data_IF_386309150459
#
_entry.id   IF_386309150459
#
_cell.length_a   1.000
_cell.length_b   1.000
_cell.length_c   1.000
_cell.angle_alpha   90.00
_cell.angle_beta   90.00
_cell.angle_gamma   90.00
#
_symmetry.space_group_name_H-M   'P 1'
#
loop_
_entity.id
_entity.type
_entity.pdbx_description
1 polymer ?
#
# COMPACT_ATOMS: atom_id res chain seq x y z
N UNK A 1 -11.53 -23.82 9.48
CA UNK A 1 -10.38 -22.71 8.81
C UNK A 1 -10.96 -21.74 8.14
N UNK A 2 -11.81 -20.66 8.69
CA UNK A 2 -12.19 -19.49 7.70
C UNK A 2 -11.28 -18.86 6.57
N UNK A 3 -11.12 -19.59 5.32
CA UNK A 3 -10.42 -18.27 4.50
C UNK A 3 -10.78 -17.05 4.39
N UNK A 4 -9.83 -15.91 4.91
CA UNK A 4 -10.23 -14.54 4.32
C UNK A 4 -10.05 -14.21 2.72
N UNK A 5 -11.03 -14.21 2.37
CA UNK A 5 -10.75 -13.82 0.94
C UNK A 5 -10.98 -12.34 1.18
N UNK A 6 -9.70 -11.95 -0.02
CA UNK A 6 -9.00 -10.74 -0.43
C UNK A 6 -9.37 -10.15 -1.85
N UNK A 7 -9.62 -9.00 -2.61
CA UNK A 7 -9.73 -8.47 -3.53
C UNK A 7 -8.69 -7.49 -3.72
N UNK A 8 -7.78 -7.87 -4.96
CA UNK A 8 -6.92 -6.71 -4.83
C UNK A 8 -6.92 -5.97 -6.16
N UNK A 9 -6.71 -4.58 -6.32
CA UNK A 9 -7.46 -3.45 -7.21
C UNK A 9 -5.83 -2.63 -6.53
N UNK A 10 -5.57 -2.01 -8.36
CA UNK A 10 -4.80 -0.85 -8.46
C UNK A 10 -5.42 0.96 -7.89
N UNK A 11 -4.79 1.54 -7.09
CA UNK A 11 -5.52 2.71 -7.09
C UNK A 11 -5.33 4.12 -7.93
N UNK A 12 -6.53 3.89 -7.86
CA UNK A 12 -7.14 5.64 -8.96
C UNK A 12 -5.85 6.86 -8.47
N UNK A 13 -5.81 7.70 -9.22
CA UNK A 13 -5.11 9.16 -8.77
C UNK A 13 -6.32 9.66 -7.68
N UNK A 14 -7.56 9.86 -7.63
CA UNK A 14 -9.11 10.07 -7.07
C UNK A 14 -8.43 9.39 -5.33
N UNK A 15 -7.89 8.22 -5.27
CA UNK A 15 -7.95 7.47 -3.92
C UNK A 15 -7.02 8.14 -3.15
N UNK A 16 -6.38 8.97 -2.53
CA UNK A 16 -5.65 9.58 -1.91
C UNK A 16 -5.55 9.25 -0.57
N UNK A 17 -7.02 9.00 0.22
CA UNK A 17 -7.21 8.49 1.13
C UNK A 17 -6.61 6.71 1.62
N UNK A 18 -6.92 5.76 0.58
CA UNK A 18 -6.28 4.60 1.00
C UNK A 18 -4.60 4.95 0.76
N UNK A 19 -4.31 5.88 -0.12
CA UNK A 19 -2.49 6.06 -0.11
C UNK A 19 -2.26 6.21 0.83
N UNK A 20 -3.04 7.30 1.71
CA UNK A 20 -2.43 7.24 3.30
C UNK A 20 -2.30 6.35 4.11
N UNK A 21 -3.94 5.28 4.25
CA UNK A 21 -3.57 4.24 5.24
C UNK A 21 -2.41 3.52 4.42
N UNK A 22 -2.36 3.12 3.24
CA UNK A 22 -1.04 2.85 2.80
C UNK A 22 0.36 2.97 3.46
N UNK A 23 0.32 4.09 3.71
CA UNK A 23 1.81 4.76 4.09
C UNK A 23 1.86 4.68 5.82
N UNK A 24 0.84 4.77 6.11
CA UNK A 24 0.76 4.57 7.83
C UNK A 24 1.07 2.95 8.08
N UNK A 25 0.77 1.99 7.66
CA UNK A 25 1.17 1.02 7.39
C UNK A 25 2.57 0.52 7.26
N UNK A 26 3.22 1.37 6.57
CA UNK A 26 4.83 1.37 5.96
C UNK A 26 5.25 1.76 7.62
N UNK A 27 5.00 3.04 7.66
CA UNK A 27 5.52 3.81 8.97
C UNK A 27 5.39 2.49 10.55
N UNK A 28 4.58 2.31 10.50
CA UNK A 28 4.31 1.21 11.68
C UNK A 28 4.84 0.15 11.35
N UNK A 29 5.49 -0.85 9.79
CA UNK A 29 6.26 -1.59 9.84
C UNK A 29 7.49 -1.82 9.72
N UNK A 30 7.90 -0.82 8.86
CA UNK A 30 9.23 -0.53 8.51
C UNK A 30 10.14 0.33 9.88
N UNK A 31 9.40 0.72 11.16
CA UNK A 31 10.28 1.06 12.45
C UNK A 31 10.90 1.96 12.11
N UNK A 32 10.48 2.99 10.88
CA UNK A 32 11.36 4.65 10.87
C UNK A 32 10.36 5.37 11.08
N UNK A 33 9.47 5.78 12.04
CA UNK A 33 8.47 6.62 11.91
C UNK A 33 9.30 7.85 11.84
N UNK A 34 10.37 8.36 11.94
CA UNK A 34 11.06 9.78 11.76
C UNK A 34 10.67 9.60 9.99
N UNK A 35 12.01 9.04 9.50
CA UNK A 35 11.42 8.94 7.66
C UNK A 35 10.33 9.51 7.21
N UNK A 36 9.08 8.84 8.00
CA UNK A 36 7.86 8.76 7.42
C UNK A 36 6.77 10.02 7.43
N UNK A 37 7.18 10.22 8.79
CA UNK A 37 5.89 10.84 9.68
C UNK A 37 6.45 12.76 9.95
N UNK A 38 7.49 13.02 10.06
CA UNK A 38 8.09 14.23 9.89
C UNK A 38 7.66 14.51 8.26
N UNK A 39 7.54 14.72 7.55
CA UNK A 39 7.15 16.03 6.06
C UNK A 39 6.20 14.64 5.37
N UNK A 40 5.16 14.39 5.99
CA UNK A 40 3.73 13.44 5.28
C UNK A 40 3.56 14.63 3.72
N UNK A 41 3.71 13.99 2.76
CA UNK A 41 3.53 13.94 1.18
C UNK A 41 1.95 14.85 1.26
N UNK A 42 1.87 15.99 0.56
CA UNK A 42 0.32 16.39 0.35
C UNK A 42 -0.17 15.81 -0.49
N UNK A 43 -1.53 16.59 -0.01
CA UNK A 43 -2.30 15.10 -0.98
C UNK A 43 -2.29 15.72 -2.80
N UNK A 44 -2.05 16.97 -2.99
CA UNK A 44 -1.32 16.93 -4.41
C UNK A 44 -0.30 16.30 -4.67
N UNK A 45 0.35 16.02 -4.08
CA UNK A 45 1.48 14.98 -4.62
C UNK A 45 1.03 13.60 -4.48
N UNK A 46 0.19 13.05 -3.54
CA UNK A 46 0.83 12.01 -3.50
C UNK A 46 -0.76 11.34 -4.88
N UNK A 47 -1.99 12.80 -5.30
CA UNK A 47 -2.82 12.42 -6.29
C UNK A 47 -1.63 12.55 -7.83
N UNK A 48 -0.75 13.52 -7.55
CA UNK A 48 0.15 13.73 -9.09
C UNK A 48 1.37 12.02 -9.26
N UNK A 49 1.46 11.39 -8.04
CA UNK A 49 2.17 10.21 -8.05
C UNK A 49 1.31 9.21 -8.73
N UNK A 50 0.50 9.29 -7.85
CA UNK A 50 -0.30 7.71 -8.53
C UNK A 50 -1.14 8.08 -9.80
N UNK A 51 -1.18 9.16 -10.07
CA UNK A 51 -1.09 9.44 -11.85
C UNK A 51 -0.08 8.93 -12.99
N UNK A 52 1.28 8.99 -12.26
CA UNK A 52 2.37 8.54 -12.85
C UNK A 52 2.08 7.12 -13.65
N UNK A 53 2.49 6.70 -15.28
CA UNK A 53 2.03 5.61 -15.90
C UNK A 53 3.03 4.60 -15.40
N UNK A 54 3.95 5.24 -14.75
CA UNK A 54 4.88 4.08 -13.86
C UNK A 54 4.77 3.48 -12.60
N UNK A 55 4.18 4.64 -12.05
CA UNK A 55 3.98 4.26 -10.34
C UNK A 55 2.67 3.32 -10.08
N UNK A 56 2.39 2.05 -9.54
CA UNK A 56 1.79 1.62 -9.68
C UNK A 56 1.91 0.89 -8.08
N UNK A 57 0.35 1.13 -7.43
CA UNK A 57 0.24 1.48 -6.10
C UNK A 57 -1.12 -0.04 -6.73
N UNK A 58 -0.86 -0.87 -5.79
CA UNK A 58 -1.83 -2.30 -5.20
C UNK A 58 -2.23 -2.17 -3.71
N UNK A 59 -3.92 -2.35 -3.59
CA UNK A 59 -4.14 -2.61 -2.52
C UNK A 59 -4.91 -4.05 -2.12
N UNK A 60 -5.26 -4.48 -1.13
CA UNK A 60 -5.95 -5.38 -1.00
C UNK A 60 -7.27 -5.18 0.61
N UNK A 61 -8.32 -5.28 -0.68
CA UNK A 61 -9.71 -4.80 0.62
C UNK A 61 -9.86 -6.48 0.64
N UNK A 62 -10.15 -6.20 2.16
CA UNK A 62 -10.70 -7.83 2.70
C UNK A 62 -12.28 -7.71 2.40
N UNK A 63 -12.54 -9.01 1.63
CA UNK A 63 -14.73 -8.79 1.02
C UNK A 63 -15.38 -8.37 1.96
N UNK A 64 -15.03 -8.76 3.53
CA UNK A 64 -15.96 -9.09 4.85
C UNK A 64 -15.91 -7.56 5.09
N UNK A 65 -15.19 -6.55 4.89
CA UNK A 65 -15.55 -5.02 5.68
C UNK A 65 -14.23 -4.65 6.23
N UNK A 66 -13.36 -5.04 6.30
CA UNK A 66 -12.27 -4.12 6.44
C UNK A 66 -10.84 -4.22 5.39
N UNK A 67 -10.48 -3.21 4.95
CA UNK A 67 -9.04 -2.79 3.97
C UNK A 67 -7.85 -3.09 4.78
N UNK A 68 -7.45 -4.21 4.23
CA UNK A 68 -5.80 -4.33 4.56
C UNK A 68 -5.22 -3.89 4.22
N UNK A 69 -3.85 -3.36 4.07
CA UNK A 69 -2.89 -2.21 3.06
C UNK A 69 -2.14 -3.46 3.44
N UNK A 70 -1.22 -3.84 2.57
CA UNK A 70 0.24 -4.36 2.15
C UNK A 70 0.72 -4.72 0.79
N UNK A 71 2.15 -5.29 0.97
CA UNK A 71 2.63 -5.23 -0.21
C UNK A 71 3.05 -6.85 -0.24
N UNK A 72 3.42 -7.59 -1.56
CA UNK A 72 3.83 -8.62 -1.68
C UNK A 72 5.44 -8.38 -2.62
N UNK A 73 6.31 -8.54 -1.93
CA UNK A 73 7.66 -8.50 -2.65
C UNK A 73 7.70 -9.90 -2.79
N UNK A 74 7.78 -10.63 -4.24
CA UNK A 74 8.30 -11.70 -5.08
C UNK A 74 9.95 -11.72 -4.50
N UNK A 75 10.21 -12.42 -3.66
CA UNK A 75 11.10 -12.80 -3.94
C UNK A 75 11.74 -13.66 -4.86
N UNK A 76 11.97 -13.76 -6.26
CA UNK A 76 12.13 -14.06 -7.06
C UNK A 76 13.90 -14.71 -6.83
N UNK A 77 14.21 -15.97 -5.69
CA UNK A 77 15.80 -16.39 -5.41
C UNK A 77 15.16 -17.14 -4.33
N UNK A 78 14.58 -18.32 -4.31
CA UNK A 78 15.09 -19.03 -2.66
C UNK A 78 15.04 -20.55 -3.62
N UNK A 79 15.52 -21.08 -4.65
CA UNK A 79 15.84 -22.30 -4.64
C UNK A 79 16.87 -23.58 -3.57
N UNK A 80 15.82 -23.99 -3.43
CA UNK A 80 16.69 -24.78 -2.01
C UNK A 80 17.62 -25.66 -2.33
N UNK A 81 18.74 -25.19 -1.43
CA UNK A 81 20.00 -26.60 -0.66
C UNK A 81 19.72 -27.28 0.39
#
# INVERSE_FOLDING_TARGET
MTSLAYAFRRLAPSEVPAMRQLLAVYAETFEDPVSYQQRPPSDAYLKALLGKPHFITVVADALNGGTCYGQTETVSGMLPV
#
